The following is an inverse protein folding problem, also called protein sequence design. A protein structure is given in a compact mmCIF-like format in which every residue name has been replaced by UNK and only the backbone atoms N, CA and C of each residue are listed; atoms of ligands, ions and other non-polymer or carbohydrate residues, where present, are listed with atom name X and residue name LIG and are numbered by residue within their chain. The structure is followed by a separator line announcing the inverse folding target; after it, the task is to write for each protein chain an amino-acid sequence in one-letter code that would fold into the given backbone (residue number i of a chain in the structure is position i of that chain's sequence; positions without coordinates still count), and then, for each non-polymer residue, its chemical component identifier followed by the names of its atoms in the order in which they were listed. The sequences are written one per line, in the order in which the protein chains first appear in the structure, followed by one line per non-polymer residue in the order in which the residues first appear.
data_IF_525869302066
#
_entry.id   IF_525869302066
#
_cell.length_a   1.000
_cell.length_b   1.000
_cell.length_c   1.000
_cell.angle_alpha   90.00
_cell.angle_beta   90.00
_cell.angle_gamma   90.00
#
_symmetry.space_group_name_H-M   'P 1'
#
loop_
_entity.id
_entity.type
_entity.pdbx_description
1 polymer ?
#
# COMPACT_ATOMS: atom_id res chain seq x y z
N UNK A 1 38.32 0.24 66.12
CA UNK A 1 37.59 0.76 64.95
C UNK A 1 36.56 0.13 65.02
N UNK A 2 34.84 0.84 65.38
CA UNK A 2 33.56 0.07 65.42
C UNK A 2 33.11 -0.37 63.90
N UNK A 3 32.72 -1.48 64.33
CA UNK A 3 32.17 -2.18 63.10
C UNK A 3 31.03 -1.30 62.62
N UNK A 4 30.58 -0.61 63.44
CA UNK A 4 29.24 0.57 63.63
C UNK A 4 29.60 1.62 62.21
N UNK A 5 30.82 1.96 61.65
CA UNK A 5 30.41 2.54 60.83
C UNK A 5 30.16 2.30 59.34
N UNK A 6 30.64 0.87 58.84
CA UNK A 6 30.43 0.46 57.63
C UNK A 6 29.21 -0.11 57.03
N UNK A 7 28.61 -0.24 58.58
CA UNK A 7 27.22 -0.65 58.07
C UNK A 7 26.43 0.85 57.99
N UNK A 8 26.52 2.01 58.46
CA UNK A 8 25.60 2.71 58.15
C UNK A 8 25.83 3.91 56.68
N UNK A 9 27.38 3.31 56.40
CA UNK A 9 27.83 3.90 55.00
C UNK A 9 26.89 3.03 53.83
N UNK A 10 26.60 1.78 53.67
CA UNK A 10 25.28 0.83 52.95
C UNK A 10 24.73 1.35 53.55
N UNK A 11 23.42 1.66 54.51
CA UNK A 11 22.10 2.01 54.54
C UNK A 11 21.78 3.28 54.04
N UNK A 12 22.82 4.07 54.06
CA UNK A 12 23.19 5.73 53.85
C UNK A 12 23.00 5.67 52.57
N UNK A 13 23.66 5.13 51.66
CA UNK A 13 23.99 5.05 50.00
C UNK A 13 23.02 4.56 49.37
N UNK A 14 21.94 3.63 49.82
CA UNK A 14 20.74 3.32 49.48
C UNK A 14 19.31 3.83 49.62
N UNK A 15 19.37 5.02 50.47
CA UNK A 15 18.11 6.28 50.64
C UNK A 15 18.48 7.33 49.79
N UNK A 16 19.14 6.95 48.54
CA UNK A 16 19.73 8.80 48.01
C UNK A 16 19.41 9.11 46.60
N UNK A 17 18.43 9.30 46.17
CA UNK A 17 17.74 9.38 44.44
C UNK A 17 16.84 8.26 43.74
N UNK A 18 15.48 7.67 44.65
CA UNK A 18 14.70 7.50 43.84
C UNK A 18 13.55 8.79 43.89
N UNK A 19 14.26 9.33 42.61
CA UNK A 19 13.14 10.18 42.46
C UNK A 19 12.05 9.84 41.84
N UNK A 20 10.81 9.93 42.53
CA UNK A 20 9.73 9.09 41.94
C UNK A 20 9.59 9.76 40.42
N UNK A 21 9.84 8.37 39.72
CA UNK A 21 9.98 8.74 37.60
C UNK A 21 7.80 8.57 37.76
N UNK A 22 7.56 9.86 37.36
CA UNK A 22 6.04 9.80 37.31
C UNK A 22 5.80 8.71 36.53
N UNK A 23 4.67 7.55 36.96
CA UNK A 23 4.42 6.15 35.98
C UNK A 23 4.23 6.43 34.27
N UNK A 24 3.37 7.60 34.67
CA UNK A 24 3.54 7.96 32.50
C UNK A 24 4.66 8.30 31.73
N UNK A 25 5.46 8.91 32.74
CA UNK A 25 7.31 8.92 32.13
C UNK A 25 8.11 7.33 32.01
N UNK A 26 7.66 6.67 33.03
CA UNK A 26 7.91 4.84 33.10
C UNK A 26 7.41 4.27 32.03
N UNK A 27 6.49 3.70 31.84
CA UNK A 27 5.62 3.88 30.69
C UNK A 27 5.71 3.92 29.14
N UNK A 28 6.27 5.31 29.16
CA UNK A 28 6.63 6.24 27.47
C UNK A 28 7.76 4.86 27.90
N UNK A 29 8.76 5.11 28.73
CA UNK A 29 10.29 4.43 28.78
C UNK A 29 10.03 2.69 28.38
N UNK A 30 9.77 2.34 28.67
CA UNK A 30 9.06 1.29 28.62
C UNK A 30 8.94 0.66 26.60
N UNK A 31 7.67 1.68 26.52
CA UNK A 31 7.10 1.52 25.37
C UNK A 31 8.22 1.13 24.19
N UNK A 32 9.07 2.65 24.30
CA UNK A 32 10.44 3.11 23.72
C UNK A 32 11.76 1.89 24.10
N UNK A 33 11.08 0.65 24.14
CA UNK A 33 12.49 -0.42 24.51
C UNK A 33 12.77 -0.69 23.23
N UNK A 34 14.42 -0.48 22.88
CA UNK A 34 14.54 -1.40 21.56
C UNK A 34 14.44 -3.10 21.50
N UNK A 35 13.95 -3.75 22.40
CA UNK A 35 13.68 -5.19 22.46
C UNK A 35 12.22 -5.18 21.54
N UNK A 36 11.35 -4.31 21.96
CA UNK A 36 10.12 -4.25 21.37
C UNK A 36 10.48 -3.65 20.06
N UNK A 37 11.19 -3.08 19.63
CA UNK A 37 11.74 -2.33 17.93
C UNK A 37 12.29 -3.81 17.14
N UNK A 38 13.29 -4.56 17.71
CA UNK A 38 13.84 -5.68 17.37
C UNK A 38 12.41 -7.03 17.03
N UNK A 39 11.82 -7.26 18.21
CA UNK A 39 10.72 -8.39 18.01
C UNK A 39 9.59 -7.68 16.70
N UNK A 40 9.29 -6.44 16.99
CA UNK A 40 8.33 -6.06 15.78
C UNK A 40 8.96 -6.12 14.63
N UNK A 41 10.05 -6.01 14.22
CA UNK A 41 10.64 -6.09 12.96
C UNK A 41 10.95 -7.81 12.82
N UNK A 42 10.91 -8.29 13.77
CA UNK A 42 11.11 -9.51 13.13
C UNK A 42 9.98 -10.25 12.93
N UNK A 43 8.51 -10.19 13.66
CA UNK A 43 7.59 -10.41 13.38
C UNK A 43 6.94 -9.64 11.72
N UNK A 44 7.29 -8.66 11.49
CA UNK A 44 7.22 -7.95 10.50
C UNK A 44 8.00 -8.59 9.56
N UNK A 45 9.04 -9.52 9.35
CA UNK A 45 9.33 -10.04 8.41
C UNK A 45 8.71 -11.26 7.88
N UNK A 46 8.41 -11.97 9.34
CA UNK A 46 7.34 -13.13 8.57
C UNK A 46 6.51 -12.73 8.56
N UNK A 47 5.60 -11.47 8.79
CA UNK A 47 3.86 -11.43 8.04
C UNK A 47 4.12 -10.91 6.39
N UNK A 48 5.58 -10.40 6.58
CA UNK A 48 5.92 -9.97 4.99
C UNK A 48 6.10 -11.48 4.02
N UNK A 49 6.89 -12.48 4.78
CA UNK A 49 6.79 -13.30 4.34
C UNK A 49 5.40 -14.44 3.85
N UNK A 50 4.85 -14.57 4.93
CA UNK A 50 3.74 -15.39 4.70
C UNK A 50 2.58 -14.81 3.45
N UNK A 51 2.29 -12.73 3.33
CA UNK A 51 1.76 -12.19 2.75
C UNK A 51 2.55 -12.33 0.84
N UNK A 52 3.34 -12.29 1.52
CA UNK A 52 4.20 -13.11 -0.12
C UNK A 52 3.81 -14.35 -0.91
N UNK A 53 3.80 -15.41 0.57
CA UNK A 53 3.46 -16.43 -0.51
C UNK A 53 2.50 -17.18 -0.73
N UNK A 54 1.34 -16.28 0.37
CA UNK A 54 -0.16 -16.38 -0.07
C UNK A 54 -0.84 -15.42 -1.35
N UNK A 55 0.43 -14.44 -2.68
CA UNK A 55 0.24 -13.83 -3.61
C UNK A 55 0.34 -15.16 -4.22
N UNK A 56 0.21 -16.23 -4.09
CA UNK A 56 0.15 -17.48 -5.04
C UNK A 56 -1.26 -17.77 -5.55
N UNK A 57 -2.07 -17.56 -4.56
CA UNK A 57 -3.27 -17.96 -4.92
C UNK A 57 -4.42 -16.91 -4.39
N UNK A 58 -3.97 -15.99 -3.45
CA UNK A 58 -4.48 -14.41 -2.78
C UNK A 58 -4.32 -13.70 -3.97
N UNK A 59 -4.87 -12.23 -4.28
CA UNK A 59 -4.57 -11.15 -4.98
C UNK A 59 -3.97 -10.15 -3.76
N UNK A 60 -3.56 -8.86 -4.63
CA UNK A 60 -3.03 -8.41 -4.03
C UNK A 60 -3.54 -7.64 -2.35
N UNK A 61 -4.97 -7.13 -3.36
CA UNK A 61 -5.91 -6.63 -2.60
C UNK A 61 -6.54 -7.83 -0.64
N UNK A 62 -6.98 -8.32 -1.49
CA UNK A 62 -7.23 -9.69 -0.18
C UNK A 62 -5.87 -10.37 0.53
N UNK A 63 -3.83 -10.30 0.15
CA UNK A 63 -3.42 -10.13 0.65
C UNK A 63 -3.21 -8.79 2.15
N UNK A 64 -3.21 -7.58 0.70
CA UNK A 64 -3.50 -6.38 1.87
C UNK A 64 -4.45 -6.65 2.99
N UNK A 65 -5.86 -7.07 2.77
CA UNK A 65 -6.77 -7.46 3.96
C UNK A 65 -6.45 -7.56 4.75
N UNK A 66 -6.11 -9.21 4.33
CA UNK A 66 -5.90 -10.66 5.29
C UNK A 66 -4.58 -10.48 6.11
N UNK A 67 -3.73 -10.23 5.82
CA UNK A 67 -2.37 -10.33 6.33
C UNK A 67 -1.71 -8.61 7.03
N UNK A 68 -1.93 -7.67 5.84
CA UNK A 68 -1.21 -6.31 6.59
C UNK A 68 -2.28 -5.17 7.19
N UNK A 69 -3.46 -5.34 6.61
CA UNK A 69 -4.55 -3.80 7.20
C UNK A 69 -5.27 -4.84 8.59
N UNK A 70 -4.86 -6.37 8.70
CA UNK A 70 -5.79 -6.93 9.78
C UNK A 70 -5.11 -6.69 11.06
N UNK A 71 -5.56 -6.93 12.01
CA UNK A 71 -4.95 -6.65 13.30
C UNK A 71 -4.50 -7.99 13.78
N UNK A 72 -5.78 -8.88 13.31
CA UNK A 72 -4.90 -10.30 13.62
C UNK A 72 -5.04 -10.96 12.36
N UNK A 73 -3.96 -12.08 11.73
CA UNK A 73 -3.71 -12.09 10.78
C UNK A 73 -3.87 -13.98 10.78
N UNK A 74 -4.56 -14.76 9.99
CA UNK A 74 -4.90 -15.54 10.02
C UNK A 74 -4.15 -16.73 9.08
N UNK A 75 -2.80 -17.21 9.46
CA UNK A 75 -1.70 -17.73 8.68
C UNK A 75 -1.82 -19.09 8.50
N UNK A 76 -2.88 -19.47 7.17
CA UNK A 76 -3.00 -20.79 6.71
C UNK A 76 -1.52 -21.89 6.55
N UNK A 77 -1.33 -23.06 7.17
CA UNK A 77 0.10 -23.58 6.86
C UNK A 77 0.73 -23.57 5.58
N UNK A 78 -1.22 -24.29 4.56
CA UNK A 78 -0.71 -24.73 2.88
C UNK A 78 0.23 -23.74 2.17
N UNK A 79 -0.07 -22.10 2.77
CA UNK A 79 1.12 -21.33 2.02
C UNK A 79 2.24 -21.75 2.43
N UNK A 80 2.88 -22.09 2.97
CA UNK A 80 4.48 -23.04 2.93
C UNK A 80 4.51 -23.92 1.88
N UNK A 81 3.28 -24.37 1.28
CA UNK A 81 3.47 -25.37 -0.33
C UNK A 81 2.83 -24.42 -1.40
N UNK A 82 3.32 -23.53 -1.36
CA UNK A 82 2.78 -22.57 -2.96
C UNK A 82 2.47 -23.75 -4.30
N UNK A 83 1.58 -23.27 -4.64
CA UNK A 83 0.74 -24.11 -5.73
C UNK A 83 1.68 -24.38 -7.18
N UNK A 84 2.41 -23.31 -7.50
CA UNK A 84 3.25 -23.17 -8.47
C UNK A 84 5.06 -24.23 -7.91
N UNK A 85 5.07 -24.52 -7.08
CA UNK A 85 5.84 -24.97 -6.62
C UNK A 85 5.63 -26.75 -6.55
N UNK A 86 4.75 -26.78 -5.38
CA UNK A 86 3.65 -28.22 -5.26
C UNK A 86 2.49 -28.19 -5.64
N UNK A 87 1.92 -28.36 -7.05
CA UNK A 87 0.73 -28.77 -7.59
C UNK A 87 -0.23 -29.29 -6.76
N UNK A 88 -1.10 -28.96 -6.14
CA UNK A 88 -2.48 -29.76 -5.38
C UNK A 88 -3.32 -28.91 -6.05
N UNK A 89 -4.70 -29.44 -5.58
CA UNK A 89 -6.16 -29.22 -5.80
C UNK A 89 -6.65 -28.60 -4.89
N UNK A 90 -6.10 -29.49 -3.72
CA UNK A 90 -7.11 -29.35 -2.21
C UNK A 90 -5.88 -29.21 -1.28
N UNK A 91 -6.01 -28.16 -0.17
CA UNK A 91 -5.24 -27.95 0.67
C UNK A 91 -4.39 -29.26 1.56
N UNK A 92 -3.44 -29.58 1.85
CA UNK A 92 -2.44 -30.61 2.30
C UNK A 92 -3.03 -30.42 3.74
N UNK A 93 -3.23 -29.32 4.58
CA UNK A 93 -3.65 -29.57 5.54
C UNK A 93 -5.11 -28.87 5.70
N UNK A 94 -5.97 -29.41 5.02
CA UNK A 94 -7.30 -28.85 5.14
C UNK A 94 -7.86 -27.72 5.96
N UNK A 95 -6.64 -26.37 5.57
CA UNK A 95 -6.89 -25.45 5.60
C UNK A 95 -6.65 -25.04 7.35
N UNK A 96 -5.82 -25.70 7.81
CA UNK A 96 -5.52 -25.48 9.60
C UNK A 96 -4.30 -23.97 9.23
N UNK A 97 -4.24 -23.63 10.39
CA UNK A 97 -3.33 -22.13 10.22
C UNK A 97 -3.39 -21.34 12.20
N UNK A 98 -2.40 -21.04 11.65
CA UNK A 98 -2.39 -20.23 13.45
C UNK A 98 -2.88 -18.55 13.08
N UNK A 99 -3.08 -18.15 14.77
CA UNK A 99 -3.17 -16.15 14.34
C UNK A 99 -1.75 -16.20 14.56
N UNK A 100 -1.31 -14.80 13.64
CA UNK A 100 -0.47 -13.67 13.93
C UNK A 100 -0.75 -12.54 14.22
N UNK A 101 0.08 -11.72 14.88
CA UNK A 101 -0.31 -10.23 14.88
C UNK A 101 -0.02 -10.05 13.64
N UNK A 102 -1.57 -9.18 12.99
CA UNK A 102 -1.28 -8.71 11.65
C UNK A 102 -0.71 -7.32 11.67
N UNK A 103 -0.55 -7.17 10.17
CA UNK A 103 0.57 -5.65 9.81
C UNK A 103 0.31 -4.44 10.64
N UNK A 104 -1.29 -4.48 10.86
CA UNK A 104 -1.89 -3.11 11.38
C UNK A 104 -1.88 -3.22 13.07
N UNK A 105 -1.32 -4.13 13.28
CA UNK A 105 -0.91 -4.38 14.92
C UNK A 105 0.65 -4.17 15.32
N UNK A 106 1.55 -5.11 14.60
CA UNK A 106 3.00 -4.31 14.24
C UNK A 106 3.30 -3.07 13.83
N UNK A 107 2.88 -2.85 12.53
CA UNK A 107 2.89 -1.33 12.75
C UNK A 107 2.40 -0.07 13.74
N UNK A 108 1.36 -0.47 14.42
CA UNK A 108 0.72 0.31 15.13
C UNK A 108 1.78 0.14 16.55
N UNK A 109 2.35 -1.12 17.05
CA UNK A 109 3.04 -0.95 17.96
C UNK A 109 4.31 -0.50 17.65
N UNK A 110 5.22 -0.44 16.17
CA UNK A 110 6.08 0.22 16.07
C UNK A 110 6.27 1.72 16.23
N UNK A 111 4.81 2.42 15.63
CA UNK A 111 4.71 3.55 15.88
C UNK A 111 5.07 4.19 17.09
N UNK A 112 3.90 3.50 17.70
CA UNK A 112 4.11 3.59 19.17
C UNK A 112 5.29 4.10 19.75
N UNK A 113 6.08 2.56 19.74
CA UNK A 113 7.86 2.66 20.15
C UNK A 113 8.59 3.50 19.61
N UNK A 114 8.54 3.95 17.79
CA UNK A 114 8.85 5.03 17.52
C UNK A 114 9.16 6.74 18.05
N UNK A 115 7.77 6.90 18.53
CA UNK A 115 7.40 7.81 19.65
C UNK A 115 7.68 7.76 20.87
N UNK A 116 7.48 6.98 21.72
CA UNK A 116 8.16 6.66 22.80
C UNK A 116 9.36 7.03 23.23
N UNK A 117 9.87 6.08 21.96
CA UNK A 117 12.07 6.33 21.69
C UNK A 117 12.51 7.56 21.65
N UNK A 118 11.58 8.37 20.72
CA UNK A 118 12.04 10.10 20.76
C UNK A 118 12.02 10.48 21.43
N UNK A 119 10.49 10.99 22.32
CA UNK A 119 10.25 11.82 23.39
C UNK A 119 11.33 11.28 24.83
N UNK A 120 11.61 10.15 24.99
CA UNK A 120 12.22 9.87 26.30
C UNK A 120 13.69 9.92 26.35
N UNK A 121 14.47 9.63 24.66
CA UNK A 121 15.83 9.22 24.72
C UNK A 121 16.44 10.70 23.96
N UNK A 122 15.97 11.54 23.41
CA UNK A 122 16.35 12.57 22.59
C UNK A 122 15.69 13.67 23.70
N UNK A 123 16.92 14.29 23.97
CA UNK A 123 17.14 15.64 25.07
C UNK A 123 17.28 16.87 23.88
N UNK A 124 16.64 18.05 23.75
CA UNK A 124 16.60 19.54 23.42
C UNK A 124 18.05 19.69 23.86
N UNK A 125 18.52 20.24 22.89
CA UNK A 125 19.86 20.98 23.09
C UNK A 125 20.01 22.08 22.89
N UNK A 126 19.28 22.60 21.91
CA UNK A 126 19.36 24.11 21.98
C UNK A 126 18.47 24.87 23.35
N UNK A 127 18.96 26.33 23.59
CA UNK A 127 18.41 26.82 24.76
C UNK A 127 18.22 28.49 24.29
N UNK A 128 17.31 29.07 25.31
CA UNK A 128 17.30 30.64 24.29
C UNK A 128 16.92 30.78 23.15
N UNK A 129 18.14 31.60 22.27
CA UNK A 129 17.39 31.99 20.97
C UNK A 129 17.60 30.80 20.29
N UNK A 130 18.57 30.33 20.24
CA UNK A 130 19.62 28.76 19.47
C UNK A 130 17.63 27.95 19.74
N UNK A 131 17.11 28.14 20.47
CA UNK A 131 15.90 26.96 20.69
C UNK A 131 14.95 27.91 19.61
N UNK A 132 14.51 29.05 19.83
CA UNK A 132 13.60 29.87 18.80
C UNK A 132 13.93 29.86 17.30
N UNK A 133 15.08 30.38 17.44
CA UNK A 133 15.74 30.12 15.66
C UNK A 133 15.62 28.64 15.10
N UNK A 134 16.06 27.48 16.50
CA UNK A 134 15.89 26.41 15.47
C UNK A 134 14.25 25.49 15.39
N UNK A 135 13.91 26.31 16.54
CA UNK A 135 11.92 25.74 15.92
C UNK A 135 11.08 26.54 14.69
N UNK A 136 11.75 27.48 14.35
CA UNK A 136 11.12 28.61 13.67
C UNK A 136 11.68 27.54 12.05
N UNK A 137 13.12 27.88 12.00
CA UNK A 137 13.04 26.95 10.58
C UNK A 137 12.62 25.75 10.70
N UNK A 138 12.67 24.81 11.81
CA UNK A 138 12.06 23.71 11.52
C UNK A 138 10.43 23.42 11.22
N UNK A 139 10.03 24.72 11.60
CA UNK A 139 8.60 24.92 11.19
C UNK A 139 8.66 25.26 9.70
N UNK A 140 9.25 26.08 9.42
CA UNK A 140 9.13 26.50 7.64
C UNK A 140 9.42 25.02 7.28
N UNK A 141 11.11 24.42 7.75
CA UNK A 141 10.79 23.29 6.93
C UNK A 141 9.72 22.26 6.85
N UNK A 142 8.84 21.95 7.90
CA UNK A 142 7.80 21.33 8.08
C UNK A 142 6.77 21.93 7.06
N UNK A 143 6.62 23.27 7.02
CA UNK A 143 5.86 23.73 6.05
C UNK A 143 6.11 23.46 4.63
N UNK A 144 7.32 23.84 4.48
CA UNK A 144 7.84 23.28 2.59
C UNK A 144 7.58 22.25 2.46
N UNK A 145 7.75 20.68 3.55
CA UNK A 145 7.74 19.45 2.98
C UNK A 145 6.00 19.18 2.83
N UNK A 146 5.05 20.27 3.43
CA UNK A 146 3.75 19.74 4.02
C UNK A 146 3.28 20.62 1.95
N UNK A 147 3.60 21.87 1.68
CA UNK A 147 3.89 22.30 0.42
C UNK A 147 3.78 21.19 -0.60
N UNK A 148 5.11 20.64 -0.82
CA UNK A 148 5.74 19.43 -1.78
C UNK A 148 4.46 18.80 -2.00
N UNK A 149 3.95 17.87 -0.55
CA UNK A 149 3.05 16.70 -0.64
C UNK A 149 1.61 17.48 -1.15
N UNK A 150 1.50 18.79 -0.41
CA UNK A 150 -0.12 19.21 -1.48
C UNK A 150 0.10 19.73 -2.71
N UNK A 151 1.23 20.02 -3.49
CA UNK A 151 1.11 20.26 -4.70
C UNK A 151 1.44 19.68 -5.98
N UNK A 152 2.16 18.31 -4.92
CA UNK A 152 2.14 17.06 -5.72
C UNK A 152 0.90 16.57 -6.20
N UNK A 153 -0.59 16.55 -5.39
CA UNK A 153 -1.80 16.15 -5.55
C UNK A 153 -2.36 17.22 -6.01
N UNK A 154 -2.02 18.92 -6.37
CA UNK A 154 -3.00 19.14 -6.58
C UNK A 154 -2.61 19.73 -7.80
N UNK A 155 -3.18 18.77 -9.08
CA UNK A 155 -3.76 18.61 -10.49
C UNK A 155 -3.87 17.69 -11.06
N UNK A 156 -5.42 17.51 -11.64
CA UNK A 156 -5.78 16.91 -12.68
C UNK A 156 -4.75 16.40 -13.75
N UNK A 157 -4.66 14.94 -13.97
CA UNK A 157 -3.93 14.21 -14.78
C UNK A 157 -2.41 14.57 -16.16
N UNK A 158 -1.60 15.70 -15.70
CA UNK A 158 -1.02 15.62 -16.21
C UNK A 158 0.09 16.76 -15.46
N UNK A 159 1.09 15.61 -14.32
CA UNK A 159 2.14 15.80 -13.71
C UNK A 159 2.51 17.65 -13.75
N UNK A 160 2.78 18.15 -12.62
CA UNK A 160 3.47 19.41 -11.75
C UNK A 160 4.56 19.55 -12.36
N UNK A 161 4.55 20.17 -14.17
CA UNK A 161 5.76 21.06 -14.57
C UNK A 161 6.42 21.88 -14.07
N UNK A 162 7.72 21.97 -14.05
CA UNK A 162 8.66 22.77 -13.21
C UNK A 162 7.70 24.28 -13.99
N UNK A 163 8.53 25.78 -12.54
CA UNK A 163 7.59 26.82 -13.42
C UNK A 163 8.51 27.14 -14.60
N UNK A 164 9.60 26.93 -14.86
CA UNK A 164 10.75 26.77 -15.69
C UNK A 164 11.08 25.50 -16.55
N UNK A 165 11.07 25.58 -18.23
CA UNK A 165 11.45 24.76 -19.20
C UNK A 165 12.08 23.85 -18.83
N UNK A 166 12.27 22.28 -19.10
CA UNK A 166 12.29 21.44 -18.74
C UNK A 166 14.42 20.94 -19.18
N UNK A 167 14.80 21.82 -20.72
CA UNK A 167 15.62 22.50 -20.89
C UNK A 167 16.78 23.14 -19.70
N UNK A 168 16.10 24.41 -19.20
CA UNK A 168 16.56 24.96 -18.23
C UNK A 168 16.83 23.81 -16.92
N UNK A 169 15.88 23.44 -16.51
CA UNK A 169 16.24 22.66 -15.51
C UNK A 169 16.98 21.39 -15.18
N UNK A 170 17.55 20.80 -16.53
CA UNK A 170 18.51 20.28 -17.61
C UNK A 170 19.99 20.82 -16.95
N UNK A 171 19.84 22.23 -17.68
CA UNK A 171 21.48 22.73 -17.60
C UNK A 171 21.66 23.36 -16.02
N UNK A 172 20.77 23.43 -14.90
CA UNK A 172 20.54 23.33 -13.59
C UNK A 172 21.01 22.37 -12.70
N UNK A 173 20.55 21.03 -13.32
CA UNK A 173 21.19 19.99 -12.93
C UNK A 173 22.77 19.84 -13.16
N UNK A 174 22.55 20.10 -14.08
CA UNK A 174 24.32 19.75 -15.09
C UNK A 174 24.91 20.69 -14.10
N UNK A 175 24.70 22.20 -14.02
CA UNK A 175 25.69 23.13 -13.28
C UNK A 175 25.83 22.85 -11.47
N UNK A 176 24.33 21.69 -10.70
CA UNK A 176 24.68 21.09 -9.70
C UNK A 176 25.31 20.49 -9.28
N UNK A 177 25.80 19.44 -10.04
CA UNK A 177 26.41 18.48 -10.47
C UNK A 177 28.47 18.88 -10.29
N UNK A 178 28.24 20.04 -11.32
CA UNK A 178 29.72 20.77 -11.12
C UNK A 178 29.90 21.13 -9.70
N UNK A 179 28.65 21.98 -9.10
CA UNK A 179 29.08 22.53 -7.59
C UNK A 179 29.23 21.16 -6.36
N UNK A 180 28.23 20.41 -6.60
CA UNK A 180 28.33 19.31 -5.79
C UNK A 180 30.44 18.73 -5.90
N UNK A 181 30.26 18.54 -6.76
CA UNK A 181 31.74 18.17 -6.95
C UNK A 181 32.94 18.88 -6.60
N UNK A 182 32.84 20.39 -7.00
CA UNK A 182 34.10 21.30 -6.04
C UNK A 182 33.52 21.36 -4.60
N UNK A 183 32.47 21.23 -4.23
CA UNK A 183 32.28 21.28 -2.62
C UNK A 183 32.71 20.12 -2.27
N UNK A 184 32.38 18.28 -2.32
CA UNK A 184 32.91 17.35 -1.97
C UNK A 184 34.89 17.75 -1.77
N UNK A 185 35.30 18.09 -2.97
CA UNK A 185 36.53 18.46 -3.33
C UNK A 185 37.04 19.27 -2.12
N UNK A 186 36.57 20.32 -2.06
CA UNK A 186 36.64 21.33 -1.28
C UNK A 186 36.52 20.50 0.36
N UNK A 187 35.48 20.34 0.53
CA UNK A 187 35.39 19.52 1.87
C UNK A 187 36.17 18.32 2.31
N UNK A 188 36.78 17.33 1.38
CA UNK A 188 37.97 16.03 1.28
C UNK A 188 39.12 16.95 1.71
N UNK A 189 39.52 18.22 1.66
CA UNK A 189 40.94 19.15 1.69
C UNK A 189 40.54 19.68 3.11
N UNK A 190 39.58 20.66 3.40
CA UNK A 190 39.06 21.76 4.36
C UNK A 190 39.15 20.65 5.65
N UNK A 191 38.21 19.47 5.77
CA UNK A 191 37.60 19.17 6.89
C UNK A 191 38.67 18.56 7.48
N UNK A 192 38.36 17.67 9.43
CA UNK A 192 39.00 17.37 10.11
C UNK A 192 38.72 15.91 9.64
N UNK A 193 38.53 15.17 8.51
CA UNK A 193 37.96 14.08 8.54
C UNK A 193 39.05 12.61 8.89
N UNK A 194 38.43 11.64 9.61
CA UNK A 194 39.19 10.72 10.08
C UNK A 194 39.39 9.69 8.57
N UNK A 195 40.49 8.80 8.28
CA UNK A 195 40.72 8.38 7.12
C UNK A 195 39.78 7.59 6.24
N UNK A 196 38.64 7.06 6.62
CA UNK A 196 37.99 6.35 5.94
C UNK A 196 36.53 7.23 5.35
N UNK A 197 36.25 7.91 6.09
CA UNK A 197 35.73 9.57 5.95
C UNK A 197 36.11 10.43 4.86
N UNK A 198 37.39 10.13 5.18
CA UNK A 198 38.32 11.35 3.62
C UNK A 198 38.13 10.38 2.20
N UNK A 199 38.18 9.11 2.29
CA UNK A 199 38.07 8.16 1.08
C UNK A 199 37.23 8.29 0.38
N UNK A 200 35.84 8.24 1.57
CA UNK A 200 34.42 8.04 1.25
C UNK A 200 33.92 9.31 0.12
N UNK A 201 34.30 10.36 0.96
CA UNK A 201 34.43 11.49 0.35
C UNK A 201 34.86 11.99 -1.37
N UNK A 202 36.26 11.46 -1.42
CA UNK A 202 37.11 11.68 -2.20
C UNK A 202 36.28 10.69 -3.52
N UNK A 203 35.87 9.79 -2.84
CA UNK A 203 34.90 8.51 -3.96
C UNK A 203 34.39 9.51 -4.33
N UNK A 204 33.14 10.35 -3.56
CA UNK A 204 32.25 10.48 -3.94
C UNK A 204 32.24 11.91 -4.76
N UNK A 205 33.51 12.56 -4.82
CA UNK A 205 33.66 13.60 -5.44
C UNK A 205 34.51 12.96 -6.73
N UNK A 206 35.08 11.64 -6.58
CA UNK A 206 35.61 11.56 -8.20
C UNK A 206 33.78 10.79 -9.13
N UNK A 207 33.24 10.28 -8.67
CA UNK A 207 31.87 9.78 -8.96
C UNK A 207 31.45 11.22 -9.47
N UNK A 208 31.07 12.40 -8.67
CA UNK A 208 30.30 13.49 -8.96
C UNK A 208 30.91 14.16 -10.28
N UNK A 209 32.44 14.40 -10.30
CA UNK A 209 33.24 14.16 -11.33
C UNK A 209 32.63 14.03 -12.85
N UNK A 210 33.04 12.52 -12.48
CA UNK A 210 32.58 11.84 -13.75
C UNK A 210 31.19 11.73 -14.35
N UNK A 211 30.59 12.13 -13.34
CA UNK A 211 28.65 12.15 -13.36
C UNK A 211 29.36 13.32 -14.40
N UNK A 212 29.43 14.50 -13.81
CA UNK A 212 29.44 15.83 -14.30
C UNK A 212 30.02 15.81 -16.02
N UNK A 213 31.68 14.98 -16.07
CA UNK A 213 32.30 15.05 -17.31
C UNK A 213 30.99 13.97 -18.75
N UNK A 214 30.19 13.62 -18.04
CA UNK A 214 29.60 12.11 -18.98
C UNK A 214 28.77 13.22 -19.44
N UNK A 215 27.88 13.95 -18.41
CA UNK A 215 26.41 14.62 -18.84
C UNK A 215 26.98 15.79 -19.98
N UNK A 216 28.01 16.38 -19.32
CA UNK A 216 28.47 17.93 -20.23
C UNK A 216 29.50 17.27 -22.12
N UNK A 217 29.58 16.17 -21.86
CA UNK A 217 30.64 15.45 -22.90
C UNK A 217 29.48 14.67 -23.80
N UNK A 218 28.55 13.80 -23.06
CA UNK A 218 27.82 13.09 -24.02
C UNK A 218 26.01 13.62 -24.81
N UNK A 219 26.44 15.35 -24.91
CA UNK A 219 25.47 15.92 -25.71
C UNK A 219 23.80 15.42 -25.40
N UNK A 220 23.14 15.08 -26.49
CA UNK A 220 21.51 15.08 -26.20
C UNK A 220 21.23 13.83 -26.19
N UNK A 221 22.31 12.53 -26.18
CA UNK A 221 22.23 11.18 -26.05
C UNK A 221 22.08 10.97 -24.59
N UNK A 222 22.37 12.12 -23.69
CA UNK A 222 22.64 11.77 -22.32
C UNK A 222 21.52 12.61 -21.32
N UNK A 223 20.84 13.41 -22.28
CA UNK A 223 19.50 14.25 -22.13
C UNK A 223 18.62 13.39 -21.55
N UNK A 224 18.01 13.76 -20.14
CA UNK A 224 16.83 12.81 -19.87
C UNK A 224 15.82 13.38 -20.65
N UNK A 225 14.41 12.52 -20.67
CA UNK A 225 13.48 12.80 -21.06
C UNK A 225 12.38 13.62 -20.55
N UNK A 226 11.30 14.13 -20.96
CA UNK A 226 10.60 15.30 -20.21
C UNK A 226 9.68 14.29 -19.00
N UNK A 227 9.39 13.04 -19.22
CA UNK A 227 8.73 12.71 -18.34
C UNK A 227 10.18 12.33 -16.98
N UNK A 228 11.02 12.04 -17.39
CA UNK A 228 12.69 11.81 -16.21
C UNK A 228 12.87 13.12 -15.62
N UNK A 229 12.63 14.13 -15.88
CA UNK A 229 12.90 15.51 -15.74
C UNK A 229 12.13 15.63 -14.59
N UNK A 230 11.07 15.47 -15.26
CA UNK A 230 9.34 15.50 -14.15
C UNK A 230 9.85 14.81 -12.79
N UNK A 231 10.27 13.39 -12.95
CA UNK A 231 10.82 12.83 -11.52
C UNK A 231 11.84 13.71 -10.77
N UNK A 232 13.06 14.13 -11.64
CA UNK A 232 13.68 14.73 -10.88
C UNK A 232 13.46 16.36 -10.39
N UNK A 233 12.59 16.88 -11.40
CA UNK A 233 11.94 17.99 -9.99
C UNK A 233 11.48 17.81 -9.25
N UNK A 234 10.60 16.48 -8.62
CA UNK A 234 9.94 15.94 -7.61
C UNK A 234 11.00 15.86 -6.44
N UNK A 235 12.12 15.15 -6.49
CA UNK A 235 13.59 15.07 -5.92
C UNK A 235 13.98 15.85 -5.42
N UNK A 236 14.07 17.27 -6.16
CA UNK A 236 14.82 18.22 -6.04
C UNK A 236 14.10 19.35 -4.88
N UNK A 237 12.68 19.50 -5.46
CA UNK A 237 11.50 19.83 -4.27
C UNK A 237 11.72 19.29 -2.79
N UNK A 238 11.75 17.77 -2.85
CA UNK A 238 11.58 17.35 -1.18
C UNK A 238 12.96 17.01 -0.82
N UNK A 239 13.98 17.39 -1.61
CA UNK A 239 15.30 17.30 -0.91
C UNK A 239 15.62 18.46 -0.52
N UNK A 240 15.74 19.35 -1.11
CA UNK A 240 15.47 21.46 -0.75
C UNK A 240 14.55 21.60 0.50
N UNK A 241 13.47 21.12 0.88
CA UNK A 241 12.66 21.21 2.10
C UNK A 241 13.16 20.18 2.74
N UNK A 242 13.78 19.01 2.64
CA UNK A 242 14.39 17.71 3.83
C UNK A 242 15.20 18.62 4.00
N UNK A 243 16.05 19.44 3.07
CA UNK A 243 17.46 20.08 4.15
C UNK A 243 17.26 21.21 4.69
N UNK A 244 16.24 22.31 4.12
CA UNK A 244 15.67 23.54 5.24
C UNK A 244 15.22 22.58 6.65
N UNK A 245 14.70 21.61 6.64
CA UNK A 245 14.07 20.77 8.09
C UNK A 245 15.41 20.25 8.58
N UNK A 246 16.14 19.87 8.03
CA UNK A 246 17.62 18.82 8.67
C UNK A 246 18.25 20.26 9.57
N UNK A 247 18.05 21.27 8.77
CA UNK A 247 19.20 22.29 9.51
C UNK A 247 18.08 22.65 10.73
N UNK A 248 16.84 22.69 10.58
CA UNK A 248 16.38 22.93 11.80
C UNK A 248 16.36 22.25 12.85
N UNK A 249 16.49 20.93 12.45
CA UNK A 249 16.52 19.98 13.59
C UNK A 249 18.00 20.30 14.15
N UNK A 250 18.99 20.27 13.15
CA UNK A 250 20.44 20.31 13.40
C UNK A 250 20.57 21.29 14.32
N UNK A 251 19.85 22.55 14.30
CA UNK A 251 19.89 23.63 15.61
C UNK A 251 19.33 23.14 16.65
N UNK A 252 18.16 22.51 16.63
CA UNK A 252 17.85 22.16 17.86
C UNK A 252 17.86 20.81 18.83
N UNK A 253 18.25 19.84 17.89
CA UNK A 253 18.82 18.40 18.49
C UNK A 253 20.33 18.14 18.28
N UNK A 254 21.03 19.12 17.48
CA UNK A 254 22.79 19.26 17.27
C UNK A 254 23.13 17.31 16.50
N UNK A 255 23.94 16.97 17.17
CA UNK A 255 24.22 15.85 16.15
C UNK A 255 23.54 14.53 15.99
N UNK A 256 22.49 14.81 16.65
CA UNK A 256 20.90 13.89 16.35
C UNK A 256 19.97 14.30 15.68
N UNK A 257 19.99 15.64 14.85
CA UNK A 257 19.21 16.22 14.29
C UNK A 257 18.90 15.20 12.65
N UNK A 258 19.52 14.55 12.20
CA UNK A 258 19.01 13.67 11.64
C UNK A 258 18.63 12.90 11.36
N UNK A 259 19.10 11.88 12.77
CA UNK A 259 18.08 10.88 13.15
C UNK A 259 16.91 10.95 13.51
N UNK A 260 16.97 12.35 13.91
CA UNK A 260 15.33 12.87 14.52
C UNK A 260 14.54 12.89 13.26
N UNK A 261 15.44 13.71 12.26
CA UNK A 261 14.53 13.78 10.55
C UNK A 261 13.95 12.38 10.04
N UNK A 262 15.07 11.68 10.01
CA UNK A 262 14.74 10.55 9.41
C UNK A 262 13.48 9.26 9.84
N UNK A 263 13.66 9.57 11.78
CA UNK A 263 12.55 9.41 12.04
C UNK A 263 11.10 9.27 12.03
N UNK A 264 11.37 10.79 11.99
CA UNK A 264 10.28 11.75 11.43
C UNK A 264 9.55 11.52 10.04
N UNK A 265 10.35 11.09 9.33
CA UNK A 265 10.04 10.89 8.02
C UNK A 265 9.36 9.21 8.13
N UNK A 266 9.97 8.23 8.56
CA UNK A 266 9.64 6.73 9.06
C UNK A 266 8.16 7.06 9.55
N UNK A 267 7.84 7.51 10.49
CA UNK A 267 6.99 8.14 11.47
C UNK A 267 5.86 8.40 10.66
N UNK A 268 6.39 9.78 9.57
CA UNK A 268 4.75 10.30 8.23
C UNK A 268 4.13 9.12 7.94
N UNK A 269 5.63 8.65 7.08
CA UNK A 269 5.01 7.20 5.90
C UNK A 269 4.17 6.18 7.03
N UNK A 270 4.46 5.96 8.04
CA UNK A 270 3.52 4.68 8.73
C UNK A 270 2.42 5.50 9.06
N UNK A 271 2.20 6.77 9.33
CA UNK A 271 0.45 7.36 9.90
C UNK A 271 0.48 6.87 8.72
N UNK A 272 0.81 7.68 7.53
CA UNK A 272 0.22 7.90 5.74
C UNK A 272 -0.91 6.20 5.74
N UNK A 273 0.06 4.70 5.89
CA UNK A 273 -0.34 3.73 5.47
C UNK A 273 -1.30 3.95 6.84
N UNK A 274 -1.51 3.83 8.26
CA UNK A 274 -2.80 4.21 8.94
C UNK A 274 -3.94 4.91 8.69
N UNK A 275 -3.48 6.13 7.93
CA UNK A 275 -5.08 6.73 7.33
C UNK A 275 -5.40 6.63 6.12
N UNK A 276 -4.53 5.82 5.26
CA UNK A 276 -5.06 5.89 3.71
C UNK A 276 -4.55 4.74 3.73
N UNK A 277 -4.34 3.96 3.94
CA UNK A 277 -3.65 2.67 3.73
C UNK A 277 -5.56 2.01 3.35
N UNK A 278 -6.64 1.94 3.53
CA UNK A 278 -8.06 1.42 3.15
C UNK A 278 -8.34 1.96 1.59
N UNK A 279 -7.51 3.33 1.30
CA UNK A 279 -7.70 3.98 0.28
C UNK A 279 -6.86 3.89 -0.72
N UNK A 280 -6.24 2.62 -0.74
CA UNK A 280 -5.10 2.35 -1.72
C UNK A 280 -5.97 1.45 -2.78
N UNK A 281 -6.81 2.15 -3.53
CA UNK A 281 -7.15 1.04 -4.81
C UNK A 281 -6.35 0.55 -5.85
N UNK A 282 -6.28 -0.59 -6.09
CA UNK A 282 -5.81 -1.27 -7.59
C UNK A 282 -6.82 -0.67 -8.47
N UNK A 283 -6.05 -0.43 -9.78
CA UNK A 283 -6.57 -0.06 -10.61
C UNK A 283 -5.70 -0.35 -11.81
N UNK A 284 -6.51 -1.39 -13.21
CA UNK A 284 -5.93 -1.44 -13.78
C UNK A 284 -6.37 -1.43 -15.55
N UNK A 285 -5.65 -0.98 -16.21
CA UNK A 285 -5.72 -0.35 -17.91
C UNK A 285 -5.30 -0.90 -18.77
N UNK A 286 -5.95 -1.78 -19.89
CA UNK A 286 -5.76 -2.64 -21.05
C UNK A 286 -5.25 -1.38 -22.24
N UNK A 287 -4.40 -1.34 -22.86
CA UNK A 287 -4.22 -0.38 -24.05
C UNK A 287 -3.30 -1.50 -24.94
N UNK A 288 -4.22 -1.56 -25.93
CA UNK A 288 -3.13 -1.76 -27.54
C UNK A 288 -1.66 -0.45 -27.73
N UNK A 289 -0.88 -0.95 -28.52
CA UNK A 289 0.53 0.14 -28.55
C UNK A 289 -0.40 0.85 -29.87
N UNK A 290 -0.11 2.09 -29.27
CA UNK A 290 -0.14 3.48 -30.09
C UNK A 290 -1.73 4.03 -29.39
N UNK A 291 -2.35 3.48 -28.66
CA UNK A 291 -3.52 3.90 -28.60
C UNK A 291 -3.35 4.90 -27.20
N UNK A 292 -4.36 5.96 -26.84
CA UNK A 292 -5.03 6.18 -25.42
C UNK A 292 -6.35 6.27 -24.72
N UNK A 293 -6.43 6.05 -23.71
CA UNK A 293 -7.42 6.37 -22.83
C UNK A 293 -7.61 6.91 -21.51
N UNK A 294 -8.61 7.34 -21.22
CA UNK A 294 -8.89 7.97 -19.96
C UNK A 294 -9.31 7.04 -19.16
N UNK A 295 -9.85 5.21 -19.16
CA UNK A 295 -10.46 4.72 -18.14
C UNK A 295 -9.90 4.10 -17.79
N UNK A 296 -10.09 3.48 -16.11
CA UNK A 296 -9.19 2.70 -15.87
C UNK A 296 -10.09 2.01 -14.90
N UNK A 297 -9.53 0.61 -14.63
CA UNK A 297 -10.92 -0.47 -14.18
C UNK A 297 -10.18 -0.93 -12.85
N UNK A 298 -11.30 -0.92 -11.83
CA UNK A 298 -11.32 -1.79 -10.89
C UNK A 298 -11.56 -3.23 -11.21
N UNK A 299 -10.83 -4.25 -11.12
CA UNK A 299 -11.35 -5.74 -11.49
C UNK A 299 -11.79 -6.69 -10.08
N UNK A 300 -11.17 -6.46 -9.39
CA UNK A 300 -11.12 -6.66 -7.80
C UNK A 300 -12.49 -6.84 -6.79
N UNK A 301 -13.02 -5.56 -7.09
CA UNK A 301 -14.46 -4.64 -6.52
C UNK A 301 -15.93 -5.42 -7.33
N UNK A 302 -15.95 -6.91 -7.12
CA UNK A 302 -17.07 -7.54 -7.81
C UNK A 302 -18.43 -7.12 -7.09
N UNK A 303 -19.41 -7.24 -7.94
CA UNK A 303 -20.84 -7.05 -7.43
C UNK A 303 -21.85 -7.81 -8.50
N UNK A 304 -23.19 -8.22 -8.16
CA UNK A 304 -24.12 -8.18 -8.47
C UNK A 304 -25.26 -7.26 -8.88
N UNK A 305 -25.59 -6.72 -10.20
CA UNK A 305 -26.39 -5.97 -10.30
C UNK A 305 -27.86 -6.29 -10.92
N UNK A 306 -28.70 -5.97 -10.37
CA UNK A 306 -29.80 -5.78 -10.92
C UNK A 306 -30.27 -4.72 -11.33
N UNK A 307 -30.98 -4.73 -12.65
CA UNK A 307 -31.14 -3.23 -13.24
C UNK A 307 -32.48 -3.40 -13.80
N UNK A 308 -33.87 -2.32 -13.24
CA UNK A 308 -35.05 -2.59 -13.10
C UNK A 308 -35.03 -1.48 -14.11
N UNK A 309 -35.73 -1.75 -15.34
CA UNK A 309 -35.92 -1.02 -16.60
C UNK A 309 -37.88 -0.76 -16.81
N UNK A 310 -38.49 -1.17 -15.32
CA UNK A 310 -39.82 -1.36 -15.71
C UNK A 310 -40.61 0.13 -16.36
N UNK A 311 -40.02 0.95 -15.73
CA UNK A 311 -39.69 2.90 -15.83
C UNK A 311 -39.51 3.61 -16.86
N UNK A 312 -40.02 4.15 -17.82
CA UNK A 312 -39.63 4.97 -18.63
C UNK A 312 -38.68 6.29 -19.34
N UNK A 313 -38.50 6.81 -17.98
CA UNK A 313 -37.49 7.72 -17.38
C UNK A 313 -36.33 7.41 -16.88
N UNK A 314 -36.18 6.46 -16.28
CA UNK A 314 -34.96 6.06 -14.57
C UNK A 314 -35.12 4.89 -14.53
N UNK A 315 -33.83 4.15 -14.92
CA UNK A 315 -33.46 2.84 -14.63
C UNK A 315 -32.85 2.71 -13.18
N UNK A 316 -33.82 1.25 -12.03
CA UNK A 316 -33.20 1.55 -11.06
C UNK A 316 -32.25 0.19 -10.76
N UNK A 317 -31.27 0.76 -9.84
CA UNK A 317 -29.71 -0.24 -10.08
C UNK A 317 -30.11 -0.75 -8.28
N UNK A 318 -30.17 -2.19 -8.30
CA UNK A 318 -29.73 -2.68 -7.30
C UNK A 318 -28.35 -3.40 -7.03
N UNK A 319 -27.12 -2.62 -6.47
CA UNK A 319 -26.20 -3.36 -6.49
C UNK A 319 -25.93 -4.74 -5.60
N UNK A 320 -25.66 -5.80 -5.49
CA UNK A 320 -25.55 -6.51 -4.72
C UNK A 320 -23.80 -7.30 -3.93
N UNK A 321 -22.79 -6.65 -3.50
CA UNK A 321 -21.65 -6.66 -3.17
C UNK A 321 -21.23 -8.51 -3.10
N UNK A 322 -20.21 -8.41 -3.40
CA UNK A 322 -19.03 -10.16 -3.53
C UNK A 322 -19.35 -10.47 -2.23
N UNK A 323 -18.92 -9.88 -1.21
CA UNK A 323 -19.21 -10.00 0.30
C UNK A 323 -20.62 -11.15 0.82
N UNK A 324 -21.52 -10.61 0.02
CA UNK A 324 -22.98 -11.09 0.37
C UNK A 324 -22.85 -12.37 -0.10
N UNK A 325 -22.66 -12.60 -1.52
CA UNK A 325 -22.86 -13.15 -2.20
C UNK A 325 -21.95 -14.66 -1.97
N UNK A 326 -20.92 -14.45 -1.99
CA UNK A 326 -19.94 -15.68 -1.30
C UNK A 326 -20.11 -16.07 0.21
N UNK A 327 -20.78 -15.63 1.10
CA UNK A 327 -21.50 -16.07 2.14
C UNK A 327 -22.40 -16.61 2.31
N UNK A 328 -23.65 -16.60 0.91
CA UNK A 328 -24.61 -17.52 0.68
C UNK A 328 -24.31 -18.23 -0.33
N UNK A 329 -23.22 -18.14 -1.41
CA UNK A 329 -23.27 -19.25 -2.54
C UNK A 329 -22.86 -21.05 -2.07
N UNK A 330 -23.99 -21.55 -2.47
CA UNK A 330 -24.23 -22.80 -2.23
C UNK A 330 -24.57 -23.54 -0.96
N UNK A 331 -25.19 -22.14 -0.36
CA UNK A 331 -26.49 -22.61 0.51
C UNK A 331 -27.63 -22.05 0.96
N UNK A 332 -28.82 -23.14 1.01
CA UNK A 332 -30.23 -22.71 0.72
C UNK A 332 -30.35 -21.33 1.28
N UNK A 333 -29.91 -20.16 1.99
CA UNK A 333 -29.61 -19.45 2.20
C UNK A 333 -29.94 -18.07 0.96
N UNK A 334 -31.21 -17.10 1.14
CA UNK A 334 -31.62 -16.43 0.06
C UNK A 334 -30.52 -14.96 0.37
N UNK A 335 -31.07 -14.33 -0.69
CA UNK A 335 -30.43 -12.57 -0.10
C UNK A 335 -32.03 -12.28 -0.97
N UNK A 336 -32.66 -11.86 0.66
CA UNK A 336 -34.03 -11.30 0.70
C UNK A 336 -33.79 -9.83 1.22
N UNK A 337 -34.11 -8.77 1.03
CA UNK A 337 -34.19 -7.41 1.14
C UNK A 337 -35.50 -6.77 0.51
N UNK A 338 -35.98 -6.23 1.78
CA UNK A 338 -37.30 -5.82 1.28
C UNK A 338 -36.96 -4.49 0.10
N UNK A 339 -35.78 -3.95 -0.06
CA UNK A 339 -35.64 -2.98 -1.71
C UNK A 339 -35.47 -3.78 -2.61
N UNK A 340 -34.87 -5.02 -2.87
CA UNK A 340 -34.61 -5.72 -3.61
C UNK A 340 -36.20 -6.39 -4.62
N UNK A 341 -35.76 -6.27 -5.97
CA UNK A 341 -37.56 -6.26 -6.36
C UNK A 341 -37.70 -7.93 -6.88
N UNK A 342 -37.06 -8.61 -6.75
CA UNK A 342 -36.45 -10.30 -6.57
C UNK A 342 -36.06 -11.19 -5.00
N UNK A 343 -35.98 -12.26 -4.87
CA UNK A 343 -35.22 -12.57 -3.90
C UNK A 343 -33.88 -13.54 -4.45
N UNK A 344 -32.59 -13.66 -4.00
CA UNK A 344 -31.94 -14.17 -5.38
C UNK A 344 -30.97 -15.35 -4.49
N UNK A 345 -31.66 -16.42 -4.89
CA UNK A 345 -30.16 -17.68 -4.32
C UNK A 345 -29.19 -18.08 -5.38
N UNK A 346 -28.23 -17.57 -4.53
CA UNK A 346 -26.26 -17.86 -4.96
C UNK A 346 -26.49 -19.11 -5.21
N UNK A 347 -27.06 -20.04 -6.60
CA UNK A 347 -26.89 -21.78 -6.57
C UNK A 347 -24.64 -21.84 -6.58
N UNK A 348 -24.29 -21.12 -7.28
CA UNK A 348 -22.52 -21.55 -7.14
C UNK A 348 -21.65 -19.74 -7.46
N UNK A 349 -20.79 -19.83 -7.30
CA UNK A 349 -20.25 -18.22 -7.40
C UNK A 349 -18.96 -19.24 -7.41
N UNK A 350 -18.16 -18.30 -8.61
CA UNK A 350 -16.43 -18.41 -9.03
C UNK A 350 -16.19 -17.12 -9.03
N UNK A 351 -14.68 -17.15 -8.22
CA UNK A 351 -13.81 -15.99 -8.30
C UNK A 351 -13.29 -16.49 -9.71
N UNK A 352 -12.84 -17.24 -10.12
CA UNK A 352 -12.05 -17.19 -11.40
C UNK A 352 -12.87 -18.47 -12.22
N UNK A 353 -13.10 -18.50 -13.82
CA UNK A 353 -13.62 -18.90 -14.45
C UNK A 353 -13.83 -19.26 -15.48
N UNK A 354 -14.04 -19.91 -17.08
CA UNK A 354 -13.93 -19.92 -18.17
C UNK A 354 -15.00 -20.12 -18.43
N UNK A 355 -15.71 -19.64 -19.83
CA UNK A 355 -16.69 -19.80 -20.50
C UNK A 355 -16.29 -20.73 -21.74
N UNK A 356 -17.43 -22.48 -21.61
CA UNK A 356 -17.01 -22.53 -22.57
C UNK A 356 -18.51 -23.11 -23.45
N UNK A 357 -18.34 -23.15 -24.72
CA UNK A 357 -19.37 -23.62 -25.64
C UNK A 357 -20.43 -24.91 -24.75
N UNK A 358 -21.91 -24.59 -24.82
CA UNK A 358 -22.63 -26.07 -23.91
C UNK A 358 -22.60 -27.00 -24.71
N UNK A 359 -22.18 -28.14 -24.18
CA UNK A 359 -22.02 -29.70 -24.92
C UNK A 359 -23.08 -30.20 -24.50
N UNK A 360 -24.09 -31.20 -25.59
CA UNK A 360 -25.07 -32.07 -25.12
C UNK A 360 -24.71 -32.71 -24.26
N UNK A 361 -26.03 -32.84 -23.34
CA UNK A 361 -26.12 -33.42 -22.27
C UNK A 361 -25.08 -33.18 -21.01
N UNK A 362 -24.60 -32.12 -21.23
CA UNK A 362 -23.60 -31.63 -20.01
C UNK A 362 -24.77 -30.70 -19.16
N UNK A 363 -24.51 -31.19 -17.48
CA UNK A 363 -25.15 -30.49 -16.86
C UNK A 363 -25.01 -29.02 -16.39
N UNK A 364 -26.08 -27.87 -16.87
CA UNK A 364 -25.90 -26.58 -16.59
C UNK A 364 -27.19 -25.95 -15.58
N UNK A 365 -26.73 -25.47 -14.67
CA UNK A 365 -27.87 -24.99 -14.00
C UNK A 365 -28.78 -24.03 -14.51
N UNK A 366 -28.21 -22.77 -15.50
CA UNK A 366 -29.07 -21.72 -16.08
C UNK A 366 -30.02 -22.31 -16.62
N UNK A 367 -31.27 -21.25 -16.70
CA UNK A 367 -32.29 -21.75 -17.59
C UNK A 367 -32.59 -20.63 -18.41
N UNK A 368 -32.29 -19.21 -18.70
CA UNK A 368 -32.13 -18.44 -19.56
C UNK A 368 -30.81 -17.91 -20.03
N UNK A 369 -30.73 -16.87 -21.11
CA UNK A 369 -30.13 -16.23 -21.41
C UNK A 369 -28.97 -17.06 -22.07
N UNK A 370 -27.63 -16.37 -21.98
CA UNK A 370 -25.67 -16.73 -22.27
C UNK A 370 -25.99 -18.05 -21.80
N UNK A 371 -25.95 -18.66 -20.57
CA UNK A 371 -26.24 -19.56 -19.84
C UNK A 371 -26.79 -20.80 -20.68
N UNK A 372 -27.41 -20.53 -21.50
CA UNK A 372 -28.35 -21.64 -22.53
C UNK A 372 -27.33 -21.84 -23.37
N UNK A 373 -26.01 -21.45 -24.13
CA UNK A 373 -25.55 -21.43 -24.95
C UNK A 373 -23.91 -21.83 -24.34
N UNK A 374 -23.53 -21.15 -23.60
CA UNK A 374 -22.39 -21.28 -22.30
C UNK A 374 -22.36 -22.02 -21.21
N UNK A 375 -21.40 -22.58 -20.76
CA UNK A 375 -21.51 -22.84 -19.27
C UNK A 375 -20.39 -22.35 -18.80
N UNK A 376 -20.24 -21.82 -17.47
CA UNK A 376 -18.94 -21.59 -16.60
C UNK A 376 -18.43 -23.03 -15.89
N UNK A 377 -16.72 -22.64 -16.18
CA UNK A 377 -15.67 -23.45 -15.48
C UNK A 377 -14.95 -23.19 -14.82
N UNK A 378 -15.24 -23.49 -13.28
CA UNK A 378 -14.49 -22.71 -12.36
C UNK A 378 -13.03 -23.32 -12.11
N UNK A 379 -12.48 -21.62 -12.08
CA UNK A 379 -10.53 -22.43 -12.57
C UNK A 379 -10.06 -21.91 -11.17
N UNK A 380 -9.18 -22.30 -11.11
CA UNK A 380 -7.78 -22.08 -9.80
C UNK A 380 -7.57 -20.42 -9.86
N UNK A 381 -8.37 -19.59 -8.75
CA UNK A 381 -7.65 -18.30 -8.90
C UNK A 381 -6.26 -17.81 -8.83
N UNK A 382 -6.33 -17.03 -9.76
CA UNK A 382 -4.92 -16.37 -10.11
C UNK A 382 -4.91 -15.51 -8.91
N UNK A 383 -3.39 -16.05 -8.31
CA UNK A 383 -3.10 -14.90 -7.59
C UNK A 383 -2.77 -13.47 -7.70
N UNK A 384 -1.89 -12.88 -6.88
CA UNK A 384 -1.07 -11.25 -7.44
C UNK A 384 -0.09 -11.34 -8.59
N UNK A 385 0.48 -12.27 -8.08
CA UNK A 385 1.75 -12.87 -8.90
C UNK A 385 1.70 -12.78 -10.37
N UNK A 386 0.99 -12.71 -10.70
CA UNK A 386 -0.07 -13.10 -11.83
C UNK A 386 -0.26 -11.99 -12.92
N UNK A 387 0.67 -11.25 -13.85
CA UNK A 387 0.62 -10.22 -14.44
C UNK A 387 0.10 -10.04 -15.45
N UNK A 388 0.04 -11.32 -16.45
CA UNK A 388 -0.63 -11.53 -17.74
C UNK A 388 -1.95 -12.04 -17.99
N UNK A 389 -2.45 -12.36 -16.71
CA UNK A 389 -3.69 -12.68 -16.71
C UNK A 389 -4.48 -12.05 -15.68
N UNK A 390 -5.94 -12.35 -15.60
CA UNK A 390 -6.87 -12.04 -14.83
C UNK A 390 -7.75 -13.48 -14.23
N UNK A 391 -8.33 -12.53 -12.93
CA UNK A 391 -9.92 -14.15 -12.85
C UNK A 391 -10.80 -12.97 -13.34
N UNK A 392 -11.50 -14.28 -14.09
CA UNK A 392 -13.15 -13.44 -14.34
C UNK A 392 -14.44 -14.54 -13.33
N UNK A 393 -14.87 -13.44 -13.53
CA UNK A 393 -16.12 -14.14 -12.14
C UNK A 393 -17.33 -14.65 -12.78
N UNK A 394 -17.66 -15.77 -12.68
CA UNK A 394 -18.97 -16.16 -12.65
C UNK A 394 -20.01 -16.59 -11.62
N UNK A 395 -21.30 -16.29 -11.89
CA UNK A 395 -22.28 -16.82 -10.49
C UNK A 395 -23.49 -17.38 -11.13
N UNK A 396 -24.03 -18.60 -10.58
CA UNK A 396 -25.14 -18.91 -11.10
C UNK A 396 -26.02 -18.67 -10.40
N UNK A 397 -27.10 -17.79 -10.93
CA UNK A 397 -27.69 -16.97 -9.74
C UNK A 397 -29.57 -16.86 -10.06
N UNK A 398 -30.08 -17.56 -9.15
CA UNK A 398 -31.56 -17.97 -9.51
C UNK A 398 -32.55 -17.07 -9.07
N UNK A 399 -33.48 -16.25 -9.53
CA UNK A 399 -33.97 -15.19 -9.39
C UNK A 399 -35.44 -15.42 -8.78
N UNK A 400 -36.31 -15.46 -7.95
CA UNK A 400 -37.47 -15.93 -7.64
C UNK A 400 -38.02 -14.92 -7.04
N UNK A 401 -39.61 -15.14 -7.52
CA UNK A 401 -40.66 -14.12 -6.89
C UNK A 401 -40.58 -13.78 -5.50
N UNK A 402 -40.80 -12.64 -5.30
CA UNK A 402 -41.42 -11.96 -4.13
C UNK A 402 -42.55 -12.54 -3.27
N UNK A 403 -43.53 -12.54 -4.26
CA UNK A 403 -44.84 -12.69 -4.16
C UNK A 403 -45.57 -14.44 -4.23
N UNK A 404 -44.98 -15.07 -5.20
CA UNK A 404 -45.34 -16.25 -5.06
C UNK A 404 -44.01 -17.30 -4.69
N UNK A 405 -43.08 -16.77 -4.50
CA UNK A 405 -41.75 -18.20 -3.71
C UNK A 405 -41.49 -18.97 -4.89
N UNK A 406 -42.02 -19.09 -6.05
CA UNK A 406 -41.51 -20.29 -7.10
C UNK A 406 -40.31 -19.23 -7.63
N UNK A 407 -39.25 -19.87 -8.46
CA UNK A 407 -38.84 -19.43 -8.94
C UNK A 407 -39.01 -19.24 -10.48
N UNK A 408 -38.68 -18.12 -10.98
CA UNK A 408 -38.93 -17.49 -12.22
C UNK A 408 -37.49 -18.38 -13.31
N UNK A 409 -36.41 -17.82 -12.83
CA UNK A 409 -34.87 -18.05 -14.03
C UNK A 409 -33.77 -18.32 -12.92
N UNK A 410 -32.97 -19.36 -14.00
CA UNK A 410 -31.78 -18.74 -13.31
C UNK A 410 -30.81 -18.54 -14.27
N UNK A 411 -30.18 -17.86 -14.02
CA UNK A 411 -29.22 -17.00 -14.81
C UNK A 411 -27.91 -16.56 -14.70
N UNK A 412 -26.38 -16.71 -15.81
CA UNK A 412 -25.63 -16.86 -15.46
C UNK A 412 -24.83 -15.59 -15.71
N UNK A 413 -24.86 -14.59 -14.92
CA UNK A 413 -23.51 -12.99 -14.50
C UNK A 413 -22.67 -13.57 -15.07
N UNK A 414 -21.89 -13.28 -16.16
CA UNK A 414 -20.02 -13.46 -16.07
C UNK A 414 -19.42 -12.16 -17.04
N UNK A 415 -18.42 -11.61 -15.51
CA UNK A 415 -17.58 -10.54 -16.06
C UNK A 415 -16.89 -10.63 -17.51
N UNK A 416 -17.02 -11.51 -18.50
CA UNK A 416 -16.05 -11.40 -19.55
C UNK A 416 -17.54 -11.32 -20.35
N UNK A 417 -18.83 -11.09 -19.82
CA UNK A 417 -19.76 -10.83 -21.62
C UNK A 417 -21.00 -9.71 -20.62
N UNK A 418 -20.75 -9.35 -19.22
CA UNK A 418 -21.22 -8.32 -19.01
C UNK A 418 -20.28 -6.85 -18.56
N UNK A 419 -18.95 -7.03 -18.72
CA UNK A 419 -18.34 -6.10 -18.50
C UNK A 419 -17.06 -6.02 -19.51
N UNK A 420 -17.26 -6.69 -20.40
CA UNK A 420 -16.28 -6.50 -21.85
C UNK A 420 -15.95 -5.44 -22.40
N UNK A 421 -16.47 -4.42 -22.23
CA UNK A 421 -16.29 -3.05 -22.42
C UNK A 421 -14.98 -2.52 -21.60
N UNK A 422 -14.99 -3.25 -20.33
CA UNK A 422 -13.82 -2.72 -19.50
C UNK A 422 -12.78 -3.98 -19.49
N UNK A 423 -13.03 -5.00 -19.98
CA UNK A 423 -12.31 -5.76 -19.73
C UNK A 423 -11.12 -6.34 -21.08
N UNK A 424 -11.78 -5.57 -22.72
CA UNK A 424 -11.08 -5.53 -23.39
C UNK A 424 -10.89 -4.26 -24.51
N UNK A 425 -9.68 -4.07 -25.00
CA UNK A 425 -9.30 -3.30 -25.26
C UNK A 425 -10.44 -2.75 -26.83
N UNK A 426 -10.83 -3.57 -27.43
CA UNK A 426 -11.86 -3.32 -28.41
C UNK A 426 -13.24 -2.98 -28.04
N UNK A 427 -13.30 -2.65 -26.88
CA UNK A 427 -14.75 -1.88 -25.93
C UNK A 427 -16.41 -2.30 -26.43
N UNK A 428 -16.48 -3.63 -26.90
CA UNK A 428 -17.64 -3.91 -27.33
C UNK A 428 -18.44 -3.86 -26.23
N UNK A 429 -20.33 -3.77 -26.62
CA UNK A 429 -21.23 -3.37 -25.69
C UNK A 429 -20.76 -4.06 -24.73
N UNK A 430 -21.50 -3.98 -22.87
CA UNK A 430 -21.91 -5.09 -22.55
C UNK A 430 -23.17 -5.22 -22.46
N UNK A 431 -23.35 -7.20 -22.71
CA UNK A 431 -24.41 -7.68 -22.63
C UNK A 431 -25.56 -7.84 -20.87
N UNK A 432 -26.24 -7.53 -21.32
CA UNK A 432 -27.63 -8.19 -19.68
C UNK A 432 -28.20 -9.10 -19.93
N UNK A 433 -28.45 -10.22 -19.03
CA UNK A 433 -29.11 -10.75 -19.07
C UNK A 433 -30.82 -10.61 -18.28
N UNK A 434 -31.52 -10.64 -19.25
CA UNK A 434 -33.23 -10.44 -19.39
C UNK A 434 -33.97 -11.40 -18.57
N UNK A 435 -34.58 -11.06 -17.50
CA UNK A 435 -36.00 -11.69 -16.68
C UNK A 435 -36.88 -11.16 -16.64
N UNK A 436 -37.90 -11.45 -16.17
CA UNK A 436 -39.44 -10.39 -16.29
C UNK A 436 -40.45 -11.29 -14.78
N UNK A 437 -40.03 -10.36 -13.80
CA UNK A 437 -41.18 -10.48 -12.66
C UNK A 437 -42.34 -10.37 -12.84
N UNK A 438 -43.23 -11.14 -12.47
CA UNK A 438 -44.68 -10.32 -12.64
C UNK A 438 -45.27 -10.10 -11.72
#
# INVERSE_FOLDING_TARGET
MSAGTFAKDLTASARSRTGSVSLPYALLRMLGSLKLTVTMFALGIFIILFGTLAQDEMDLAEVKREFFNSWIAHIPLDILFPVTLFPHDMPYLGGWGFYFPGGATIGLILLINLLAAKTTRFSMQAKGLQFYTGLAVSLIGAALLLAVIVAGHAADGLQGKPPISYDTLWTWLKGGFVLLTVALVGYAIVAKLPRLARILVAVAAVCSFGISALVFSGGESVRLDDPGLRIVWQLLQASIASCVALAGLWILFGRRGGNVLIHAGVGLLMVGQFVFGDRQVEQRIGLAEGASTNLVVIEDEIEIVLIDTSEAEEDIVYAIPEALVRRVAGTDRLIDDPSLPAKLRIVQWMKNSRLEPLKEGAENPATTGSGLQMRALPLKSLGGAVMNDRNIASAYVQVIDKQTEQTIDTVLPNQQINDIAHLTVSMPTDQYEKTRIE
#
